data_IF_183444587637
#
_entry.id   IF_183444587637
#
_cell.length_a   1.000
_cell.length_b   1.000
_cell.length_c   1.000
_cell.angle_alpha   90.00
_cell.angle_beta   90.00
_cell.angle_gamma   90.00
#
_symmetry.space_group_name_H-M   'P 1'
#
loop_
_entity.id
_entity.type
_entity.pdbx_description
1 polymer ?
#
# COMPACT_ATOMS: atom_id res chain seq x y z
N UNK A 1 -32.46 -44.62 11.34
CA UNK A 1 -31.66 -42.85 11.58
C UNK A 1 -31.55 -42.13 10.55
N UNK A 2 -32.38 -41.03 10.17
CA UNK A 2 -31.95 -39.99 8.80
C UNK A 2 -29.80 -39.87 8.94
N UNK A 3 -29.09 -40.20 8.08
CA UNK A 3 -27.88 -39.95 8.30
C UNK A 3 -27.85 -38.23 8.13
N UNK A 4 -27.45 -37.51 9.14
CA UNK A 4 -26.73 -36.57 8.74
C UNK A 4 -26.31 -35.97 7.47
N UNK A 5 -26.68 -35.08 7.05
CA UNK A 5 -26.51 -34.85 5.46
C UNK A 5 -24.73 -34.75 5.67
N UNK A 6 -23.96 -35.22 4.82
CA UNK A 6 -22.63 -34.93 4.30
C UNK A 6 -22.01 -33.74 4.82
N UNK A 7 -20.62 -33.55 5.15
CA UNK A 7 -20.47 -31.73 5.36
C UNK A 7 -20.19 -32.05 4.04
N UNK A 8 -20.03 -30.69 3.15
CA UNK A 8 -19.43 -29.77 2.06
C UNK A 8 -18.02 -30.02 2.06
N UNK A 9 -17.19 -30.26 1.39
CA UNK A 9 -16.03 -30.14 0.21
C UNK A 9 -15.97 -29.48 -0.25
N UNK A 10 -14.65 -28.21 -0.41
CA UNK A 10 -14.42 -27.09 -0.89
C UNK A 10 -13.58 -27.25 -1.79
N UNK A 11 -13.34 -26.52 -2.90
CA UNK A 11 -12.35 -26.19 -3.69
C UNK A 11 -12.08 -24.44 -4.58
N UNK A 12 -11.34 -24.35 -5.02
CA UNK A 12 -11.12 -22.83 -5.66
C UNK A 12 -10.99 -23.52 -7.16
N UNK A 13 -11.58 -22.39 -8.19
CA UNK A 13 -11.31 -22.50 -9.10
C UNK A 13 -10.95 -20.64 -9.43
N UNK A 14 -9.83 -20.72 -10.32
CA UNK A 14 -8.99 -19.16 -10.97
C UNK A 14 -9.75 -19.22 -12.06
N UNK A 15 -10.36 -17.81 -12.54
CA UNK A 15 -10.96 -17.56 -13.81
C UNK A 15 -9.79 -17.03 -14.42
N UNK A 16 -9.78 -16.94 -15.77
CA UNK A 16 -8.08 -15.87 -16.93
C UNK A 16 -8.09 -14.72 -16.53
N UNK A 17 -9.34 -14.12 -15.31
CA UNK A 17 -9.21 -12.52 -15.20
C UNK A 17 -8.59 -12.84 -13.88
N UNK A 18 -8.23 -13.59 -13.59
CA UNK A 18 -7.25 -14.00 -11.82
C UNK A 18 -8.19 -13.87 -10.84
N UNK A 19 -9.11 -13.97 -10.95
CA UNK A 19 -10.68 -13.93 -9.91
C UNK A 19 -10.81 -15.82 -9.50
N UNK A 20 -10.58 -15.66 -8.29
CA UNK A 20 -10.80 -16.82 -7.05
C UNK A 20 -12.60 -17.04 -6.96
N UNK A 21 -12.37 -18.68 -7.30
CA UNK A 21 -13.88 -18.38 -6.13
C UNK A 21 -13.91 -19.56 -5.99
N UNK A 22 -14.66 -20.11 -4.87
CA UNK A 22 -15.42 -21.56 -4.00
C UNK A 22 -16.39 -22.18 -4.67
N UNK A 23 -16.14 -23.49 -4.65
CA UNK A 23 -16.96 -24.28 -5.03
C UNK A 23 -17.26 -25.22 -3.64
N UNK A 24 -18.38 -25.95 -3.49
CA UNK A 24 -18.86 -27.04 -2.57
C UNK A 24 -18.88 -28.20 -3.40
N UNK A 25 -18.57 -29.24 -3.18
CA UNK A 25 -19.14 -30.51 -3.60
C UNK A 25 -19.36 -31.12 -2.48
N UNK A 26 -20.29 -32.31 -3.24
CA UNK A 26 -20.75 -33.37 -2.35
C UNK A 26 -20.35 -34.67 -3.39
N UNK A 27 -20.11 -36.04 -2.99
CA UNK A 27 -19.54 -36.98 -3.71
C UNK A 27 -20.33 -37.90 -3.37
N UNK A 28 -20.36 -39.22 -3.85
CA UNK A 28 -21.34 -40.41 -3.85
C UNK A 28 -20.09 -41.46 -4.86
N UNK A 29 -20.10 -42.44 -3.58
CA UNK A 29 -19.63 -43.40 -4.29
C UNK A 29 -20.15 -44.32 -5.12
N UNK A 30 -19.45 -44.61 -6.67
CA UNK A 30 -20.45 -45.66 -7.28
C UNK A 30 -19.98 -46.55 -7.00
N UNK A 31 -20.45 -47.77 -6.88
CA UNK A 31 -20.24 -49.13 -6.47
C UNK A 31 -19.26 -50.17 -7.54
N UNK A 32 -20.86 -49.85 -9.15
CA UNK A 32 -20.22 -50.64 -10.12
C UNK A 32 -19.26 -50.36 -10.89
N UNK A 33 -18.77 -49.27 -11.12
CA UNK A 33 -17.72 -48.33 -11.37
C UNK A 33 -16.34 -47.93 -10.85
N UNK A 34 -16.62 -48.71 -9.06
CA UNK A 34 -15.54 -48.27 -8.26
C UNK A 34 -14.67 -46.99 -7.99
N UNK A 35 -15.60 -46.13 -8.40
CA UNK A 35 -15.21 -44.79 -8.28
C UNK A 35 -15.95 -43.21 -8.04
N UNK A 36 -15.53 -42.70 -7.56
CA UNK A 36 -16.19 -41.52 -6.41
C UNK A 36 -16.64 -40.47 -7.82
N UNK A 37 -18.36 -40.57 -7.58
CA UNK A 37 -19.11 -39.53 -7.95
C UNK A 37 -19.12 -38.31 -7.82
N UNK A 38 -18.63 -36.97 -8.46
CA UNK A 38 -20.21 -35.61 -7.93
C UNK A 38 -21.33 -35.85 -7.88
N UNK A 39 -22.05 -35.54 -6.71
CA UNK A 39 -23.16 -35.95 -6.40
C UNK A 39 -24.51 -33.86 -6.55
N UNK A 40 -23.47 -33.79 -6.13
CA UNK A 40 -23.81 -32.29 -6.55
C UNK A 40 -22.48 -30.88 -6.24
N UNK A 41 -22.58 -29.91 -6.73
CA UNK A 41 -21.65 -28.98 -7.00
C UNK A 41 -22.43 -27.67 -7.24
N UNK A 42 -21.58 -26.62 -6.07
CA UNK A 42 -22.21 -25.48 -5.85
C UNK A 42 -21.35 -24.66 -6.02
N UNK A 43 -21.97 -23.06 -6.38
CA UNK A 43 -20.96 -21.94 -6.20
C UNK A 43 -21.52 -21.44 -5.36
N UNK A 44 -20.18 -21.41 -3.97
CA UNK A 44 -20.28 -20.71 -2.55
C UNK A 44 -20.13 -19.59 -2.25
N UNK A 45 -19.29 -19.03 -3.26
CA UNK A 45 -18.90 -17.21 -3.38
C UNK A 45 -17.05 -17.00 -3.91
N UNK A 46 -17.18 -15.97 -3.76
CA UNK A 46 -15.18 -15.23 -4.45
C UNK A 46 -14.50 -15.42 -2.96
N UNK A 47 -13.71 -16.21 -3.34
CA UNK A 47 -12.40 -15.91 -2.38
C UNK A 47 -11.48 -14.81 -3.28
N UNK A 48 -11.39 -13.61 -1.68
CA UNK A 48 -10.51 -12.83 -2.07
C UNK A 48 -9.08 -13.36 -1.25
N UNK A 49 -7.78 -13.55 -2.50
CA UNK A 49 -6.59 -14.30 -2.28
C UNK A 49 -6.08 -13.54 -1.77
N UNK A 50 -5.91 -12.30 -1.17
CA UNK A 50 -4.92 -11.17 -0.18
C UNK A 50 -5.17 -11.75 0.91
N UNK A 51 -6.91 -11.47 1.34
CA UNK A 51 -7.23 -12.06 3.02
C UNK A 51 -7.80 -13.38 3.28
N UNK A 52 -7.66 -14.33 2.07
CA UNK A 52 -8.36 -15.58 2.45
C UNK A 52 -9.85 -15.72 2.92
N UNK A 53 -10.26 -14.30 2.41
CA UNK A 53 -11.63 -14.24 3.20
C UNK A 53 -12.29 -14.61 1.90
N UNK A 54 -14.26 -16.15 2.01
CA UNK A 54 -14.45 -15.90 1.00
C UNK A 54 -15.98 -14.73 1.44
N UNK A 55 -16.43 -13.97 0.29
CA UNK A 55 -17.84 -13.87 0.05
C UNK A 55 -19.06 -14.72 -0.32
N UNK A 56 -19.74 -15.08 0.73
CA UNK A 56 -20.54 -16.27 0.21
C UNK A 56 -21.35 -15.68 -0.49
N UNK A 57 -21.93 -16.15 -1.70
CA UNK A 57 -23.21 -15.62 -2.44
C UNK A 57 -24.46 -15.72 -2.11
N UNK A 58 -25.24 -14.94 -2.26
CA UNK A 58 -26.67 -14.60 -1.94
C UNK A 58 -27.72 -16.06 -2.26
N UNK A 59 -27.43 -16.76 -3.73
CA UNK A 59 -27.83 -17.74 -3.82
C UNK A 59 -27.52 -19.22 -3.09
N UNK A 60 -26.36 -19.16 -2.57
CA UNK A 60 -25.49 -20.59 -1.96
C UNK A 60 -26.45 -19.80 -0.12
N UNK A 61 -26.30 -18.57 0.53
CA UNK A 61 -26.90 -18.40 1.64
C UNK A 61 -28.19 -18.73 1.41
N UNK A 62 -29.28 -18.70 0.61
CA UNK A 62 -30.83 -19.28 0.76
C UNK A 62 -30.81 -20.43 1.00
N UNK A 63 -30.02 -21.26 0.71
CA UNK A 63 -29.77 -22.75 0.32
C UNK A 63 -29.01 -23.34 1.90
N UNK A 64 -27.94 -22.69 2.52
CA UNK A 64 -27.38 -22.62 3.87
C UNK A 64 -27.46 -21.56 4.58
N UNK A 65 -28.34 -21.33 5.64
CA UNK A 65 -28.39 -20.04 6.04
C UNK A 65 -27.48 -19.83 7.56
N UNK A 66 -27.10 -21.36 7.91
CA UNK A 66 -26.06 -21.03 8.61
C UNK A 66 -24.83 -20.44 8.27
N UNK A 67 -24.50 -20.33 7.24
CA UNK A 67 -23.01 -19.48 6.07
C UNK A 67 -23.22 -17.75 6.56
N UNK A 68 -24.57 -17.43 7.18
CA UNK A 68 -25.32 -15.92 7.10
C UNK A 68 -24.51 -15.04 8.00
N UNK A 69 -23.75 -13.88 7.87
CA UNK A 69 -23.48 -13.02 8.97
C UNK A 69 -22.79 -13.19 9.53
N UNK A 70 -22.01 -14.38 9.08
CA UNK A 70 -20.35 -15.12 9.38
C UNK A 70 -19.23 -14.51 8.48
N UNK A 71 -17.95 -14.66 9.13
CA UNK A 71 -16.60 -14.29 8.51
C UNK A 71 -16.37 -15.93 8.36
N UNK A 72 -15.61 -16.35 6.86
CA UNK A 72 -15.58 -16.92 6.27
C UNK A 72 -13.75 -17.21 5.74
N UNK A 73 -13.03 -17.82 6.20
CA UNK A 73 -11.79 -17.88 5.50
C UNK A 73 -11.70 -19.15 4.84
N UNK A 74 -11.46 -19.62 3.75
CA UNK A 74 -11.17 -20.88 2.99
C UNK A 74 -9.78 -21.03 2.92
N UNK A 75 -9.26 -22.37 3.69
CA UNK A 75 -8.25 -23.16 3.99
C UNK A 75 -8.24 -24.49 3.83
N UNK A 76 -7.38 -25.08 3.76
CA UNK A 76 -7.16 -26.46 3.54
C UNK A 76 -8.80 -27.53 2.72
N UNK A 77 -9.36 -26.90 1.89
CA UNK A 77 -10.49 -27.30 1.26
C UNK A 77 -11.88 -27.05 2.50
N UNK A 78 -11.50 -26.68 3.08
CA UNK A 78 -12.86 -26.27 4.31
C UNK A 78 -12.98 -25.25 4.54
N UNK A 79 -14.32 -24.46 4.95
CA UNK A 79 -14.10 -22.61 5.47
C UNK A 79 -14.58 -22.79 6.73
N UNK A 80 -13.65 -21.86 7.57
CA UNK A 80 -13.16 -21.98 8.79
C UNK A 80 -14.10 -20.96 9.17
N UNK A 81 -15.06 -20.47 10.18
CA UNK A 81 -16.06 -19.73 11.24
C UNK A 81 -14.38 -18.88 11.22
N UNK A 82 -14.68 -17.88 11.41
CA UNK A 82 -14.02 -16.61 12.22
C UNK A 82 -14.79 -15.62 12.63
N UNK A 83 -14.73 -15.35 14.09
CA UNK A 83 -15.38 -14.09 14.78
C UNK A 83 -14.91 -12.92 13.57
N UNK A 84 -15.67 -11.88 13.36
CA UNK A 84 -15.52 -10.75 12.93
C UNK A 84 -14.34 -10.45 13.61
N UNK A 85 -13.07 -10.24 13.44
CA UNK A 85 -12.14 -9.30 13.79
C UNK A 85 -12.68 -8.00 13.63
N UNK A 86 -12.74 -7.09 14.64
CA UNK A 86 -12.73 -5.56 14.22
C UNK A 86 -11.71 -5.42 14.07
N UNK A 87 -11.08 -4.53 12.58
CA UNK A 87 -10.07 -3.74 12.13
C UNK A 87 -10.58 -3.09 13.28
N UNK A 88 -9.74 -2.24 14.14
CA UNK A 88 -9.58 -1.25 14.81
C UNK A 88 -9.92 -0.05 13.91
N UNK A 89 -10.81 0.82 13.74
CA UNK A 89 -11.40 1.61 12.92
C UNK A 89 -9.80 2.66 13.03
N UNK A 90 -9.09 2.14 12.14
CA UNK A 90 -7.60 3.11 11.88
C UNK A 90 -7.92 4.06 11.17
N UNK A 91 -8.99 4.67 10.87
CA UNK A 91 -9.33 6.39 10.28
C UNK A 91 -9.23 6.83 11.81
N UNK A 92 -9.16 6.41 12.60
CA UNK A 92 -9.33 7.41 13.72
C UNK A 92 -8.29 7.12 14.70
N UNK A 93 -7.18 6.52 14.65
CA UNK A 93 -5.86 5.94 15.06
C UNK A 93 -5.42 7.16 14.71
N UNK A 94 -4.14 8.06 15.12
CA UNK A 94 -3.26 8.78 15.12
C UNK A 94 -2.44 8.22 14.32
N UNK A 95 -2.03 8.73 13.23
CA UNK A 95 -1.41 8.45 11.76
C UNK A 95 -0.02 7.99 12.57
N UNK A 96 0.30 7.12 12.96
CA UNK A 96 2.25 6.77 13.21
C UNK A 96 2.94 7.80 12.79
N UNK A 97 3.47 8.85 13.51
CA UNK A 97 4.11 10.02 12.59
C UNK A 97 5.09 9.30 11.83
N UNK A 98 5.17 9.91 10.42
CA UNK A 98 5.77 9.32 9.31
C UNK A 98 7.53 9.75 9.72
N UNK A 99 7.94 9.91 10.64
CA UNK A 99 8.97 10.53 11.35
C UNK A 99 9.22 9.95 12.38
N UNK A 100 10.44 9.22 12.89
CA UNK A 100 10.93 8.88 13.99
C UNK A 100 11.15 9.79 15.14
N UNK A 101 11.71 9.12 16.10
CA UNK A 101 11.35 9.92 17.64
C UNK A 101 13.25 10.42 17.55
N UNK A 102 14.12 9.74 17.27
CA UNK A 102 15.24 9.73 17.02
C UNK A 102 15.87 10.25 15.61
N UNK A 103 16.32 11.37 15.42
CA UNK A 103 16.75 11.80 14.13
C UNK A 103 18.15 12.20 13.79
N UNK A 104 18.75 11.92 12.82
CA UNK A 104 20.31 12.29 12.69
C UNK A 104 20.12 13.90 12.27
N UNK A 105 20.81 14.69 13.21
CA UNK A 105 21.00 15.84 12.69
C UNK A 105 22.23 16.53 11.98
N UNK A 106 23.14 15.75 12.27
CA UNK A 106 24.98 16.42 11.96
C UNK A 106 25.26 17.01 10.35
N UNK A 107 24.38 16.31 9.34
CA UNK A 107 24.94 16.83 7.91
C UNK A 107 24.32 17.63 7.49
N UNK A 108 22.26 17.41 7.65
CA UNK A 108 21.48 17.69 6.88
C UNK A 108 21.40 19.09 7.53
N UNK A 109 21.75 19.57 9.08
CA UNK A 109 21.05 20.69 9.82
C UNK A 109 22.28 21.15 9.30
N UNK A 110 23.96 20.97 9.20
CA UNK A 110 24.88 21.69 8.42
C UNK A 110 24.59 22.54 7.12
N UNK A 111 24.27 21.35 6.21
CA UNK A 111 23.70 21.95 4.97
C UNK A 111 22.95 22.84 4.84
N UNK A 112 21.60 23.17 5.34
CA UNK A 112 20.66 23.83 5.46
C UNK A 112 21.08 25.28 6.09
N UNK A 113 22.01 25.12 7.32
CA UNK A 113 22.58 26.56 7.74
C UNK A 113 23.50 27.05 7.08
N UNK A 114 24.34 26.35 6.43
CA UNK A 114 25.15 26.90 4.87
C UNK A 114 24.36 27.43 3.75
N UNK A 115 23.35 26.65 3.21
CA UNK A 115 22.68 27.49 2.36
C UNK A 115 21.69 28.86 3.05
N UNK A 116 21.35 28.68 3.81
CA UNK A 116 21.02 30.27 4.96
C UNK A 116 21.94 30.86 5.04
N UNK A 117 22.76 30.83 5.32
CA UNK A 117 23.52 31.81 5.36
C UNK A 117 24.60 32.53 4.50
N UNK A 118 24.66 31.45 2.87
CA UNK A 118 25.51 31.92 2.18
C UNK A 118 24.39 32.57 0.79
N UNK A 119 23.25 33.12 1.55
CA UNK A 119 21.81 32.98 0.55
C UNK A 119 21.49 32.00 -0.37
N UNK A 120 21.82 31.24 -0.22
CA UNK A 120 21.05 30.09 -1.50
C UNK A 120 19.24 29.61 -1.31
N UNK A 121 19.45 29.65 -0.41
CA UNK A 121 17.84 29.40 0.41
C UNK A 121 17.13 30.49 -0.28
N UNK A 122 17.35 31.83 0.12
CA UNK A 122 16.76 32.28 -0.83
C UNK A 122 16.92 33.07 -2.08
N UNK A 123 17.41 32.78 -2.95
CA UNK A 123 18.08 32.73 -3.94
C UNK A 123 17.38 31.80 -4.99
N UNK A 124 16.80 30.53 -4.24
CA UNK A 124 15.85 29.37 -4.74
C UNK A 124 14.46 29.90 -4.78
N UNK A 125 14.12 30.38 -3.19
CA UNK A 125 12.83 30.95 -3.09
C UNK A 125 12.66 31.88 -4.30
N UNK A 126 13.40 33.26 -4.46
CA UNK A 126 12.98 34.62 -5.13
C UNK A 126 12.88 33.69 -6.81
N UNK A 127 13.60 32.41 -7.08
CA UNK A 127 13.68 32.08 -8.53
C UNK A 127 12.62 30.98 -8.61
N UNK A 128 12.54 30.41 -8.06
CA UNK A 128 11.22 28.91 -8.34
C UNK A 128 10.12 29.34 -7.47
N UNK A 129 9.63 29.98 -6.18
CA UNK A 129 8.87 30.35 -5.38
C UNK A 129 9.18 30.15 -4.18
N UNK A 130 8.30 30.40 -3.13
CA UNK A 130 9.18 29.99 -1.84
C UNK A 130 8.98 28.54 -1.57
N UNK A 131 7.93 27.92 -1.57
CA UNK A 131 7.72 26.32 -1.72
C UNK A 131 8.05 25.38 -2.57
N UNK A 132 8.53 25.66 -3.84
CA UNK A 132 9.26 24.91 -5.12
C UNK A 132 10.81 25.40 -4.65
N UNK A 133 11.30 26.27 -4.26
CA UNK A 133 12.81 26.61 -4.13
C UNK A 133 12.91 26.37 -2.54
N UNK A 134 11.96 26.34 -1.69
CA UNK A 134 12.56 25.43 -0.55
C UNK A 134 12.31 23.75 -0.57
N UNK A 135 11.47 23.11 -1.59
CA UNK A 135 11.79 21.66 -1.63
C UNK A 135 13.28 21.63 -2.75
N UNK A 136 13.27 22.24 -3.52
CA UNK A 136 14.91 21.67 -4.10
C UNK A 136 15.76 21.97 -3.70
N UNK A 137 16.09 22.91 -2.30
CA UNK A 137 16.74 22.80 -1.24
C UNK A 137 16.78 21.25 -0.58
N UNK A 138 15.81 20.88 0.03
CA UNK A 138 15.70 19.52 0.39
C UNK A 138 16.10 18.87 -0.33
N UNK A 139 16.05 18.37 -1.58
CA UNK A 139 16.51 17.43 -2.85
C UNK A 139 17.75 17.78 -3.21
N UNK A 140 18.15 19.12 -2.79
CA UNK A 140 19.58 19.05 -3.35
C UNK A 140 20.45 18.28 -1.74
N UNK A 141 20.26 18.71 -0.66
CA UNK A 141 20.56 18.11 0.34
C UNK A 141 20.51 16.26 0.65
N UNK A 142 19.04 15.89 -0.24
CA UNK A 142 18.59 14.75 0.01
C UNK A 142 19.77 14.01 -0.93
N UNK A 143 20.22 15.14 -2.33
CA UNK A 143 21.17 14.40 -3.62
C UNK A 143 22.52 14.51 -2.80
N UNK A 144 23.46 15.36 -1.59
CA UNK A 144 24.38 15.30 -1.31
C UNK A 144 24.57 14.47 -0.11
N UNK A 145 23.36 14.33 0.90
CA UNK A 145 23.60 13.16 1.61
C UNK A 145 23.53 11.87 1.78
N UNK A 146 22.34 11.47 0.39
CA UNK A 146 22.09 10.50 -0.10
C UNK A 146 23.38 9.70 -1.06
N UNK A 147 23.84 8.67 -0.83
CA UNK A 147 24.54 7.35 -1.32
C UNK A 147 23.80 7.17 -2.96
N UNK A 148 23.88 7.18 -3.85
CA UNK A 148 23.73 7.62 -5.27
C UNK A 148 22.11 6.69 -5.08
N UNK A 149 21.18 7.15 -4.52
CA UNK A 149 19.65 6.98 -4.88
C UNK A 149 18.87 7.46 -4.93
N UNK A 150 17.92 6.49 -5.99
CA UNK A 150 16.64 7.38 -6.46
C UNK A 150 15.61 8.34 -5.89
N UNK A 151 14.84 9.26 -6.47
CA UNK A 151 14.10 9.99 -5.42
C UNK A 151 13.26 9.62 -5.12
N UNK A 152 12.19 8.05 -4.93
CA UNK A 152 11.78 7.44 -4.38
C UNK A 152 12.18 7.05 -3.26
N UNK A 153 13.40 7.02 -2.60
CA UNK A 153 13.85 7.13 -1.36
C UNK A 153 13.64 7.83 -0.40
N UNK A 154 13.49 9.14 -1.12
CA UNK A 154 13.63 10.54 -0.28
C UNK A 154 12.38 10.48 1.23
N UNK A 155 11.23 9.85 0.62
CA UNK A 155 10.40 9.63 2.01
C UNK A 155 10.96 8.94 3.24
N UNK A 156 11.70 7.77 2.93
CA UNK A 156 12.08 6.98 3.79
C UNK A 156 13.62 7.58 4.60
N UNK A 157 14.21 8.18 3.80
CA UNK A 157 15.67 9.11 3.99
C UNK A 157 15.07 10.22 4.97
N UNK A 158 14.28 10.77 4.34
CA UNK A 158 13.26 12.28 5.71
C UNK A 158 12.98 11.58 6.99
N UNK A 159 12.32 10.50 6.89
CA UNK A 159 12.07 9.72 8.06
C UNK A 159 13.19 9.51 9.49
N UNK A 160 14.81 9.61 8.79
CA UNK A 160 15.28 9.54 9.83
C UNK A 160 16.30 10.56 9.96
N UNK A 161 16.30 11.96 9.07
CA UNK A 161 17.02 13.13 9.03
C UNK A 161 15.86 14.14 9.44
N UNK A 162 16.77 15.47 9.81
CA UNK A 162 16.62 16.52 10.06
C UNK A 162 16.57 17.35 9.46
N UNK A 163 15.40 17.59 8.40
CA UNK A 163 15.20 19.06 7.61
C UNK A 163 13.98 19.94 8.13
N UNK A 164 14.29 21.17 7.99
CA UNK A 164 12.89 21.96 8.83
C UNK A 164 11.80 21.79 7.46
N UNK A 165 10.84 21.68 8.79
CA UNK A 165 9.58 22.13 8.13
C UNK A 165 9.21 20.88 6.86
N UNK A 166 9.86 19.96 6.66
CA UNK A 166 9.85 18.92 5.71
C UNK A 166 8.60 18.00 5.73
N UNK A 167 8.39 17.53 4.80
CA UNK A 167 6.88 16.76 4.69
C UNK A 167 7.31 15.73 3.56
N UNK A 168 7.21 14.32 4.10
CA UNK A 168 7.50 13.03 3.19
C UNK A 168 6.56 13.17 1.41
N UNK A 169 6.85 13.31 0.22
CA UNK A 169 6.52 13.48 -0.65
C UNK A 169 6.49 12.62 -1.81
N UNK A 170 5.61 11.67 -2.23
CA UNK A 170 5.90 10.63 -2.87
C UNK A 170 6.70 10.88 -4.39
N UNK A 171 7.38 9.72 -5.10
CA UNK A 171 7.97 10.57 -6.27
C UNK A 171 7.41 11.01 -7.49
N UNK A 172 6.15 10.64 -7.63
CA UNK A 172 5.06 11.68 -8.23
C UNK A 172 5.39 13.41 -8.39
N UNK A 173 4.86 13.30 -6.78
CA UNK A 173 4.74 14.65 -6.23
C UNK A 173 6.44 15.68 -6.73
N UNK A 174 7.42 14.67 -6.10
CA UNK A 174 8.97 15.31 -6.54
C UNK A 174 8.64 15.21 -8.15
N UNK A 175 8.60 14.72 -8.90
CA UNK A 175 8.65 14.91 -10.46
C UNK A 175 7.93 16.26 -10.87
N UNK A 176 6.66 15.92 -10.16
CA UNK A 176 5.85 17.42 -10.72
C UNK A 176 6.38 18.67 -10.00
N UNK A 177 7.36 18.65 -9.02
CA UNK A 177 8.01 20.11 -8.31
C UNK A 177 9.28 20.13 -9.51
N UNK A 178 10.06 18.97 -9.37
CA UNK A 178 10.98 19.27 -10.58
C UNK A 178 10.70 19.45 -12.12
N UNK A 179 9.83 19.16 -12.66
CA UNK A 179 9.54 19.36 -13.93
C UNK A 179 8.89 21.03 -14.52
N UNK A 180 8.93 21.89 -13.04
CA UNK A 180 8.59 23.35 -12.82
C UNK A 180 9.86 23.79 -13.42
N UNK A 181 11.19 22.64 -13.04
CA UNK A 181 12.40 23.51 -13.55
C UNK A 181 12.69 23.77 -14.82
N UNK A 182 12.82 24.97 -15.58
CA UNK A 182 13.37 24.88 -16.78
C UNK A 182 14.61 25.53 -17.00
N UNK A 183 15.12 25.50 -18.38
CA UNK A 183 16.54 26.19 -18.50
C UNK A 183 16.19 27.70 -18.31
N UNK A 184 15.67 28.74 -18.28
CA UNK A 184 15.25 30.06 -18.27
C UNK A 184 15.16 30.25 -16.41
N UNK A 185 14.61 29.32 -15.68
CA UNK A 185 14.93 29.48 -14.46
C UNK A 185 16.15 29.05 -13.52
N UNK A 186 16.52 27.99 -14.11
CA UNK A 186 17.77 27.80 -14.14
C UNK A 186 19.15 29.35 -14.39
N UNK A 187 18.98 29.36 -15.52
CA UNK A 187 19.80 30.90 -15.87
C UNK A 187 19.58 32.22 -15.08
N UNK A 188 18.40 31.74 -14.68
CA UNK A 188 17.93 33.36 -13.91
C UNK A 188 18.53 33.28 -12.33
N UNK A 189 18.49 31.70 -11.77
CA UNK A 189 18.89 31.34 -10.59
C UNK A 189 20.63 31.90 -10.44
N UNK A 190 21.23 31.24 -11.55
CA UNK A 190 22.59 31.06 -11.72
C UNK A 190 23.06 32.68 -11.72
N UNK A 191 22.59 33.30 -12.78
CA UNK A 191 22.68 34.88 -12.91
C UNK A 191 22.88 35.69 -11.24
N UNK A 192 21.51 35.45 -10.91
CA UNK A 192 21.34 36.24 -9.12
C UNK A 192 22.33 35.58 -8.43
N UNK A 193 22.87 34.71 -8.48
CA UNK A 193 24.28 33.89 -7.95
C UNK A 193 25.22 34.42 -8.04
N UNK A 194 25.64 34.98 -9.27
CA UNK A 194 26.56 35.81 -10.00
C UNK A 194 26.79 36.59 -9.60
N UNK A 195 25.88 38.06 -9.21
CA UNK A 195 25.64 38.90 -9.32
C UNK A 195 25.74 39.46 -7.46
N UNK A 196 25.92 38.82 -6.83
CA UNK A 196 26.28 38.80 -5.42
C UNK A 196 27.74 38.76 -4.91
#
# INVERSE_FOLDING_TARGET
>A
MPSSPKPWSFSTYTDADGRTYVYGYRNRWDPEKKQSRIEKRCHVGRLDPQTGQVRIGRKFLTNNPEYAGKFWLYDNNQLIEQEPFEQPDTDNEPQPSWRGEDVELGLTWAAWQFAVDHGLLEDLQETFGEDTGTELLRFAIYRLCGEDSGMMNYADWLALVWLPQAQPLSSQRISEQLAVVDQSLMDRYFKRRHDR
#
